data_IF_768898375637
#
_entry.id   IF_768898375637
#
_cell.length_a   1.000
_cell.length_b   1.000
_cell.length_c   1.000
_cell.angle_alpha   90.00
_cell.angle_beta   90.00
_cell.angle_gamma   90.00
#
_symmetry.space_group_name_H-M   'P 1'
#
loop_
_entity.id
_entity.type
_entity.pdbx_description
1 polymer ?
#
# COMPACT_ATOMS: atom_id res chain seq x y z
N UNK A 1 31.43 -11.59 -26.82
CA UNK A 1 30.43 -10.39 -26.25
C UNK A 1 29.96 -11.15 -25.46
N UNK A 2 30.50 -10.78 -24.10
CA UNK A 2 29.78 -11.49 -22.57
C UNK A 2 28.25 -11.99 -23.19
N UNK A 3 27.67 -12.59 -23.29
CA UNK A 3 26.58 -12.85 -23.29
C UNK A 3 25.42 -12.12 -22.11
N UNK A 4 24.99 -11.76 -22.22
CA UNK A 4 23.48 -11.24 -20.79
C UNK A 4 22.95 -12.25 -20.06
N UNK A 5 23.30 -12.78 -19.06
CA UNK A 5 22.80 -13.95 -18.26
C UNK A 5 21.81 -13.69 -17.86
N UNK A 6 20.74 -14.11 -18.27
CA UNK A 6 19.27 -14.43 -16.42
C UNK A 6 19.76 -14.24 -15.26
N UNK A 7 19.69 -13.49 -14.50
CA UNK A 7 19.34 -13.55 -12.92
C UNK A 7 19.55 -14.78 -12.45
N UNK A 8 20.20 -15.25 -11.66
CA UNK A 8 19.68 -16.56 -11.18
C UNK A 8 19.04 -16.25 -10.08
N UNK A 9 18.30 -17.61 -9.52
CA UNK A 9 17.03 -17.18 -8.28
C UNK A 9 17.26 -16.50 -7.35
N UNK A 10 18.87 -17.30 -6.94
CA UNK A 10 19.31 -16.85 -5.66
C UNK A 10 19.54 -15.21 -5.74
N UNK A 11 20.42 -14.77 -6.99
CA UNK A 11 20.68 -13.24 -7.28
C UNK A 11 19.17 -12.64 -7.15
N UNK A 12 18.34 -13.17 -7.92
CA UNK A 12 17.30 -12.15 -7.94
C UNK A 12 16.62 -12.05 -6.43
N UNK A 13 17.10 -12.91 -5.15
CA UNK A 13 16.02 -12.71 -4.12
C UNK A 13 17.41 -11.58 -3.08
N UNK A 14 18.55 -11.58 -3.39
CA UNK A 14 19.15 -10.67 -2.81
C UNK A 14 18.80 -9.14 -2.53
N UNK A 15 18.38 -8.89 -3.57
CA UNK A 15 17.88 -7.38 -2.98
C UNK A 15 16.60 -6.67 -2.16
N UNK A 16 15.68 -8.38 -2.39
CA UNK A 16 14.51 -8.43 -1.58
C UNK A 16 14.70 -8.89 -0.60
N UNK A 17 15.58 -9.82 -0.11
CA UNK A 17 15.78 -10.04 1.29
C UNK A 17 16.42 -8.56 2.00
N UNK A 18 17.38 -8.20 0.94
CA UNK A 18 17.86 -7.01 1.60
C UNK A 18 16.97 -5.72 2.38
N UNK A 19 16.29 -5.47 1.25
CA UNK A 19 14.81 -4.91 1.15
C UNK A 19 13.81 -5.42 2.31
N UNK A 20 13.30 -6.33 2.76
CA UNK A 20 12.38 -6.53 3.86
C UNK A 20 13.31 -6.63 5.05
N UNK A 21 14.32 -7.13 4.94
CA UNK A 21 15.76 -7.18 6.67
C UNK A 21 15.00 -5.58 7.05
N UNK A 22 15.96 -4.60 6.21
CA UNK A 22 16.47 -3.23 6.42
C UNK A 22 15.32 -2.75 6.70
N UNK A 23 13.79 -2.93 6.20
CA UNK A 23 12.64 -2.57 6.64
C UNK A 23 12.22 -2.60 7.70
N UNK A 24 12.35 -4.09 8.29
CA UNK A 24 11.76 -4.56 9.33
C UNK A 24 12.86 -4.04 10.58
N UNK A 25 14.33 -3.79 10.33
CA UNK A 25 14.90 -3.25 11.11
C UNK A 25 14.75 -2.26 11.57
N UNK A 26 13.96 -1.08 10.29
CA UNK A 26 13.59 0.14 10.46
C UNK A 26 12.49 0.51 11.23
N UNK A 27 11.43 -0.61 11.29
CA UNK A 27 10.53 -0.31 11.61
C UNK A 27 10.49 -0.37 13.36
N UNK A 28 10.90 -1.63 13.44
CA UNK A 28 11.84 -1.82 14.79
C UNK A 28 12.65 -1.08 15.58
N UNK A 29 13.11 0.19 14.98
CA UNK A 29 13.64 1.17 15.35
C UNK A 29 12.93 2.32 15.58
N UNK A 30 12.44 2.63 14.73
CA UNK A 30 12.13 4.16 14.03
C UNK A 30 10.11 4.36 14.26
N UNK A 31 9.53 2.60 14.55
CA UNK A 31 7.99 2.83 14.17
C UNK A 31 7.24 3.51 13.47
N UNK A 32 6.19 4.48 13.89
CA UNK A 32 6.08 5.23 12.89
C UNK A 32 6.52 5.98 12.40
N UNK A 33 7.88 6.26 12.94
CA UNK A 33 8.82 7.41 12.19
C UNK A 33 9.35 7.08 10.46
N UNK A 34 9.78 5.76 11.02
CA UNK A 34 10.09 5.39 9.52
C UNK A 34 9.81 5.62 8.42
N UNK A 35 8.50 6.55 8.38
CA UNK A 35 7.74 6.80 7.11
C UNK A 35 7.96 8.20 6.57
N UNK A 36 8.89 8.88 7.57
CA UNK A 36 9.71 10.75 7.34
C UNK A 36 10.72 10.43 6.68
N UNK A 37 11.00 9.31 6.14
CA UNK A 37 12.48 9.63 4.84
C UNK A 37 13.47 8.22 4.62
N UNK A 38 13.15 7.17 5.84
CA UNK A 38 14.64 6.59 6.29
C UNK A 38 13.30 5.22 5.11
N UNK A 39 12.01 5.06 5.01
CA UNK A 39 11.96 3.77 3.79
C UNK A 39 12.16 4.36 2.62
N UNK A 40 12.49 5.41 2.03
CA UNK A 40 12.73 6.17 1.13
C UNK A 40 14.32 5.43 0.78
N UNK A 41 15.45 5.79 1.77
CA UNK A 41 16.73 5.61 1.77
C UNK A 41 16.62 4.46 1.48
N UNK A 42 16.25 3.56 2.08
CA UNK A 42 16.29 1.98 1.94
C UNK A 42 15.46 1.44 0.65
N UNK A 43 14.76 2.07 0.49
CA UNK A 43 14.55 1.79 -1.11
C UNK A 43 15.51 2.24 -2.00
N UNK A 44 16.05 3.30 -1.90
CA UNK A 44 17.19 3.37 -3.04
C UNK A 44 18.45 3.05 -2.65
N UNK A 45 18.83 2.43 -1.52
CA UNK A 45 20.08 1.25 -1.55
C UNK A 45 19.43 0.28 -2.45
N UNK A 46 18.12 -0.64 -1.97
CA UNK A 46 17.85 -1.46 -2.46
C UNK A 46 18.24 -1.65 -4.03
N UNK A 47 17.58 -0.75 -4.35
CA UNK A 47 17.50 -0.32 -5.89
C UNK A 47 19.34 -0.43 -6.33
N UNK A 48 19.96 0.26 -5.57
CA UNK A 48 21.35 0.10 -5.96
C UNK A 48 21.87 -1.43 -5.79
N UNK A 49 21.75 -2.01 -4.87
CA UNK A 49 21.96 -3.95 -5.10
C UNK A 49 21.47 -4.41 -6.06
N UNK A 50 20.00 -4.07 -6.62
CA UNK A 50 19.42 -4.55 -7.91
C UNK A 50 20.08 -4.32 -8.84
N UNK A 51 20.90 -3.16 -9.21
CA UNK A 51 21.51 -2.24 -10.15
C UNK A 51 23.31 -3.14 -9.72
N UNK A 52 23.81 -3.51 -9.23
CA UNK A 52 24.91 -3.92 -9.03
C UNK A 52 24.69 -5.36 -9.48
N UNK A 53 23.96 -6.22 -8.83
CA UNK A 53 23.70 -7.70 -8.61
C UNK A 53 23.04 -7.94 -11.13
N UNK A 54 22.61 -6.92 -11.35
CA UNK A 54 22.21 -6.44 -12.94
C UNK A 54 23.84 -6.43 -13.30
N UNK A 55 24.17 -5.45 -13.13
CA UNK A 55 25.89 -5.78 -13.55
C UNK A 55 26.64 -6.61 -13.69
N UNK A 56 26.82 -7.49 -12.46
CA UNK A 56 27.32 -8.66 -12.14
C UNK A 56 27.03 -9.76 -13.52
N UNK A 57 25.92 -9.23 -13.99
CA UNK A 57 25.36 -10.36 -15.11
C UNK A 57 25.41 -9.79 -16.39
N UNK A 58 26.07 -8.59 -16.60
CA UNK A 58 25.96 -8.67 -18.15
C UNK A 58 25.31 -7.29 -18.31
N UNK A 59 24.10 -7.24 -17.70
CA UNK A 59 23.65 -6.24 -18.29
C UNK A 59 23.49 -4.70 -18.44
N UNK A 60 23.74 -3.99 -19.83
CA UNK A 60 24.05 -2.37 -19.79
C UNK A 60 22.71 -1.42 -18.81
N UNK A 61 23.44 -0.49 -18.75
CA UNK A 61 22.84 0.52 -17.95
C UNK A 61 21.50 1.03 -18.90
N UNK A 62 21.40 0.75 -20.61
CA UNK A 62 20.51 0.69 -21.24
C UNK A 62 19.29 0.10 -21.33
N UNK A 63 19.90 -0.75 -20.66
CA UNK A 63 18.56 -2.51 -20.78
C UNK A 63 18.22 -2.04 -19.32
N UNK A 64 18.73 -1.44 -18.28
CA UNK A 64 18.17 -1.11 -16.93
C UNK A 64 17.41 0.17 -16.65
N UNK A 65 18.02 1.38 -17.70
CA UNK A 65 17.10 2.44 -17.67
C UNK A 65 15.60 1.90 -18.45
N UNK A 66 15.95 1.06 -19.38
CA UNK A 66 14.50 0.97 -20.02
C UNK A 66 13.59 -0.20 -19.26
N UNK A 67 13.96 -0.98 -18.74
CA UNK A 67 13.35 -2.20 -17.53
C UNK A 67 12.48 -0.93 -16.46
N UNK A 68 13.61 -0.19 -15.93
CA UNK A 68 13.19 1.19 -14.80
C UNK A 68 11.64 2.04 -15.44
N UNK A 69 11.86 2.63 -16.55
CA UNK A 69 11.04 3.11 -17.49
C UNK A 69 9.59 2.56 -17.72
N UNK A 70 10.06 0.95 -17.86
CA UNK A 70 8.61 0.45 -17.98
C UNK A 70 8.03 -0.09 -16.69
N UNK A 71 8.58 -0.45 -15.71
CA UNK A 71 8.72 -0.41 -14.32
C UNK A 71 7.34 0.99 -14.05
N UNK A 72 7.84 2.03 -14.15
CA UNK A 72 7.38 3.58 -13.02
C UNK A 72 5.84 3.57 -14.42
N UNK A 73 5.88 3.64 -16.02
CA UNK A 73 5.12 3.28 -16.95
C UNK A 73 3.67 2.70 -16.58
N UNK A 74 3.91 1.37 -16.02
CA UNK A 74 3.18 0.06 -15.88
C UNK A 74 2.40 0.75 -14.16
N UNK A 75 2.94 1.49 -13.16
CA UNK A 75 2.66 2.11 -11.96
C UNK A 75 1.77 3.46 -12.26
N UNK A 76 1.89 4.29 -13.39
CA UNK A 76 1.64 5.43 -13.90
C UNK A 76 -0.16 5.48 -13.39
N UNK A 77 -0.45 4.72 -14.19
CA UNK A 77 -1.89 5.03 -13.95
C UNK A 77 -2.53 4.88 -12.58
N UNK A 78 -2.04 4.10 -11.69
CA UNK A 78 -2.44 3.63 -10.28
C UNK A 78 -1.78 5.22 -9.29
N UNK A 79 -0.45 5.23 -9.88
CA UNK A 79 -0.44 6.69 -9.35
C UNK A 79 -1.30 7.85 -9.12
N UNK A 80 -1.72 8.23 -10.68
CA UNK A 80 -2.55 9.76 -10.69
C UNK A 80 -3.80 8.94 -10.20
N UNK A 81 -4.29 7.73 -9.90
CA UNK A 81 -5.41 7.20 -9.11
C UNK A 81 -5.29 7.64 -7.97
N UNK A 82 -4.35 7.43 -7.15
CA UNK A 82 -4.18 7.44 -5.64
C UNK A 82 -4.41 8.92 -5.20
N UNK A 83 -2.89 9.85 -6.39
CA UNK A 83 -3.45 11.50 -5.96
C UNK A 83 -4.58 12.17 -6.01
N UNK A 84 -5.40 11.28 -7.41
CA UNK A 84 -6.71 12.04 -7.50
C UNK A 84 -7.52 11.71 -5.61
N UNK A 85 -7.55 10.31 -5.36
CA UNK A 85 -7.83 9.82 -4.11
C UNK A 85 -7.34 10.82 -2.89
N UNK A 86 -6.40 11.33 -3.26
CA UNK A 86 -5.93 11.57 -2.01
C UNK A 86 -6.20 13.17 -2.05
N UNK A 87 -6.13 13.84 -3.03
CA UNK A 87 -7.17 15.23 -2.88
C UNK A 87 -8.21 15.29 -2.66
N UNK A 88 -9.33 13.87 -2.78
CA UNK A 88 -10.34 13.90 -2.23
C UNK A 88 -10.75 13.80 -1.28
N UNK A 89 -9.83 12.66 -0.74
CA UNK A 89 -9.88 12.75 0.83
C UNK A 89 -9.71 13.62 1.57
N UNK A 90 -8.38 14.56 1.16
CA UNK A 90 -8.31 15.73 1.68
C UNK A 90 -9.59 16.81 1.85
N UNK A 91 -9.98 16.57 0.85
CA UNK A 91 -11.39 17.48 0.74
C UNK A 91 -12.01 17.28 1.40
N UNK A 92 -12.67 16.20 1.98
CA UNK A 92 -13.73 15.41 2.65
C UNK A 92 -13.15 15.45 4.12
N UNK A 93 -12.16 15.69 4.39
CA UNK A 93 -11.80 16.11 5.85
C UNK A 93 -12.13 17.18 5.99
N UNK A 94 -11.65 18.57 4.98
CA UNK A 94 -11.97 19.89 5.03
C UNK A 94 -13.34 20.22 5.49
N UNK A 95 -14.11 19.88 4.23
CA UNK A 95 -15.05 19.93 4.06
C UNK A 95 -16.37 19.35 5.67
N UNK A 96 -16.06 18.72 6.66
CA UNK A 96 -16.36 17.83 7.23
C UNK A 96 -17.29 16.70 6.87
N UNK A 97 -17.28 16.04 6.19
CA UNK A 97 -18.08 15.03 5.41
C UNK A 97 -17.48 12.98 6.15
N UNK A 98 -15.70 13.38 6.46
CA UNK A 98 -15.18 11.89 6.68
C UNK A 98 -15.50 12.68 8.05
N UNK A 99 -15.47 13.12 9.04
CA UNK A 99 -16.09 13.86 10.38
C UNK A 99 -17.47 13.35 10.84
N UNK A 100 -18.41 13.75 9.44
CA UNK A 100 -19.69 13.40 9.58
C UNK A 100 -19.99 12.18 9.69
N UNK A 101 -19.41 11.05 8.85
CA UNK A 101 -19.24 10.03 8.17
C UNK A 101 -19.25 9.33 9.48
N UNK A 102 -17.71 9.41 10.70
CA UNK A 102 -17.44 8.88 11.72
C UNK A 102 -18.23 9.11 12.77
N UNK A 103 -19.18 10.46 12.84
CA UNK A 103 -20.15 10.61 13.98
C UNK A 103 -21.42 9.73 13.88
N UNK A 104 -21.86 9.50 12.42
CA UNK A 104 -22.94 8.97 12.45
C UNK A 104 -22.84 7.43 11.84
N UNK A 105 -22.05 6.94 11.38
CA UNK A 105 -21.09 6.04 12.33
C UNK A 105 -21.26 5.29 13.64
N UNK A 106 -20.91 5.72 14.44
CA UNK A 106 -20.88 5.47 16.13
C UNK A 106 -22.35 5.63 16.04
N UNK A 107 -23.31 6.18 16.14
CA UNK A 107 -24.28 5.77 16.29
C UNK A 107 -25.37 4.52 15.67
N UNK A 108 -24.44 4.17 14.53
CA UNK A 108 -25.59 3.25 13.63
C UNK A 108 -24.83 1.32 13.74
N UNK A 109 -23.37 1.91 14.02
CA UNK A 109 -22.61 0.58 14.13
C UNK A 109 -22.18 -0.03 15.57
N UNK A 110 -22.53 -1.10 16.01
CA UNK A 110 -22.52 -1.79 17.24
C UNK A 110 -21.26 -2.08 16.89
N UNK A 111 -20.44 -2.32 18.37
CA UNK A 111 -18.80 -2.09 18.24
C UNK A 111 -18.81 -4.05 18.19
N UNK A 112 -19.86 -4.64 18.89
CA UNK A 112 -19.59 -6.29 18.81
C UNK A 112 -19.29 -7.05 17.35
N UNK A 113 -19.95 -6.17 16.29
CA UNK A 113 -20.14 -6.71 14.72
C UNK A 113 -19.52 -5.93 13.99
N UNK A 114 -18.70 -4.38 14.51
CA UNK A 114 -18.02 -3.75 13.69
C UNK A 114 -16.95 -4.48 12.80
N UNK A 115 -15.88 -5.12 13.30
CA UNK A 115 -15.17 -5.56 12.01
C UNK A 115 -15.76 -6.52 11.09
N UNK A 116 -16.64 -7.14 11.62
CA UNK A 116 -17.57 -8.18 10.30
C UNK A 116 -18.26 -7.14 9.42
N UNK A 117 -18.83 -6.06 10.12
CA UNK A 117 -19.76 -5.10 9.20
C UNK A 117 -18.74 -4.11 7.79
N UNK A 118 -17.28 -4.17 8.80
CA UNK A 118 -16.13 -3.17 8.13
C UNK A 118 -16.11 -4.51 6.73
N UNK A 119 -15.68 -5.01 7.23
CA UNK A 119 -14.90 -6.36 5.98
C UNK A 119 -16.41 -6.19 5.01
N UNK A 120 -17.69 -6.49 5.46
CA UNK A 120 -18.38 -6.78 4.41
C UNK A 120 -18.74 -5.45 3.54
N UNK A 121 -18.74 -3.68 4.09
CA UNK A 121 -18.69 -3.01 3.42
C UNK A 121 -17.69 -2.32 2.37
N UNK A 122 -16.38 -2.88 3.23
CA UNK A 122 -15.01 -2.51 1.87
C UNK A 122 -15.63 -3.72 0.87
N UNK A 123 -16.44 -4.97 0.74
CA UNK A 123 -16.68 -6.16 -0.40
C UNK A 123 -17.32 -5.40 -1.31
N UNK A 124 -18.65 -4.74 -0.69
CA UNK A 124 -19.41 -4.72 -1.59
C UNK A 124 -18.94 -2.81 -2.24
N UNK A 125 -18.32 -2.42 -1.62
CA UNK A 125 -17.94 -0.77 -2.30
C UNK A 125 -16.70 -1.40 -2.73
N UNK A 126 -15.74 -2.52 -2.70
CA UNK A 126 -14.70 -3.18 -3.59
C UNK A 126 -15.11 -3.51 -4.85
N UNK A 127 -16.56 -4.07 -5.05
CA UNK A 127 -16.71 -5.10 -5.95
C UNK A 127 -17.81 -3.52 -6.88
N UNK A 128 -17.66 -2.77 -6.53
CA UNK A 128 -18.48 -2.00 -6.84
C UNK A 128 -17.50 -0.59 -7.82
N UNK A 129 -16.40 -0.55 -7.08
CA UNK A 129 -15.24 0.14 -7.46
C UNK A 129 -14.55 -0.24 -8.32
N UNK A 130 -14.24 -1.76 -8.20
CA UNK A 130 -13.54 -2.39 -8.90
C UNK A 130 -11.89 -2.74 -8.65
N UNK A 131 -11.89 -1.88 -7.59
CA UNK A 131 -10.04 -1.99 -7.09
C UNK A 131 -10.12 -1.58 -5.47
N UNK A 132 -8.99 -2.60 -4.95
CA UNK A 132 -8.57 -2.41 -3.49
C UNK A 132 -8.14 -1.25 -3.12
N UNK A 133 -7.67 -0.78 -4.01
CA UNK A 133 -7.01 0.43 -3.21
C UNK A 133 -7.50 1.99 -3.88
N UNK A 134 -8.68 2.03 -4.46
CA UNK A 134 -9.65 2.70 -3.76
C UNK A 134 -10.49 2.70 -2.66
N UNK A 135 -10.72 1.46 -2.42
CA UNK A 135 -11.64 1.34 -1.30
C UNK A 135 -10.99 1.16 -0.23
N UNK A 136 -9.77 0.97 -0.08
CA UNK A 136 -8.90 1.05 1.42
C UNK A 136 -8.84 2.77 1.86
N UNK A 137 -8.54 3.51 0.23
CA UNK A 137 -8.30 5.21 0.75
C UNK A 137 -9.51 6.30 0.65
N UNK A 138 -10.82 5.28 0.68
CA UNK A 138 -11.50 6.57 0.99
C UNK A 138 -12.96 5.74 1.92
N UNK A 139 -13.24 5.04 1.53
CA UNK A 139 -14.20 3.90 2.62
C UNK A 139 -13.46 3.42 4.26
N UNK A 140 -12.42 3.05 3.63
CA UNK A 140 -11.46 2.20 4.57
C UNK A 140 -10.92 3.30 5.58
N UNK A 141 -10.94 4.41 5.17
CA UNK A 141 -9.93 5.33 5.81
C UNK A 141 -11.00 6.08 7.31
N UNK A 142 -12.24 6.07 7.00
CA UNK A 142 -13.40 6.25 8.02
C UNK A 142 -13.53 5.07 8.76
N UNK A 143 -14.18 3.94 8.16
CA UNK A 143 -13.86 2.64 8.78
C UNK A 143 -12.98 2.58 9.84
N UNK A 144 -11.76 3.28 9.58
CA UNK A 144 -10.44 3.28 10.63
C UNK A 144 -10.88 4.18 11.60
N UNK A 145 -11.28 5.40 11.27
CA UNK A 145 -11.40 6.44 12.25
C UNK A 145 -12.74 5.95 12.96
N UNK A 146 -13.63 5.54 12.63
CA UNK A 146 -14.78 5.31 13.52
C UNK A 146 -14.52 3.82 14.02
N UNK A 147 -14.06 2.62 14.10
CA UNK A 147 -13.18 2.13 14.91
C UNK A 147 -12.37 2.09 16.13
N UNK A 148 -11.63 3.42 15.53
CA UNK A 148 -10.46 4.20 17.01
C UNK A 148 -11.13 4.85 17.68
N UNK A 149 -12.37 5.62 17.14
CA UNK A 149 -13.43 6.22 18.03
C UNK A 149 -14.17 4.96 18.79
N UNK A 150 -14.44 3.98 18.61
CA UNK A 150 -14.92 2.98 19.45
C UNK A 150 -13.66 2.15 20.31
N UNK A 151 -12.32 2.45 20.12
CA UNK A 151 -11.80 1.98 21.32
C UNK A 151 -10.89 0.06 20.67
N UNK A 152 -11.29 0.28 19.55
CA UNK A 152 -11.20 -0.68 18.49
C UNK A 152 -9.47 -1.44 18.64
N UNK A 153 -8.80 -1.49 18.59
CA UNK A 153 -7.21 -2.06 17.96
C UNK A 153 -7.34 -1.73 16.64
N UNK A 154 -6.11 -0.99 16.19
CA UNK A 154 -5.99 -0.06 14.83
C UNK A 154 -5.66 -1.07 13.86
N UNK A 155 -4.85 -2.42 14.39
CA UNK A 155 -4.48 -3.52 13.46
C UNK A 155 -5.26 -4.60 12.73
N UNK A 156 -6.47 -4.35 13.67
CA UNK A 156 -7.84 -5.40 13.66
C UNK A 156 -8.66 -4.49 12.56
N UNK A 157 -9.12 -3.46 13.12
CA UNK A 157 -9.87 -2.79 11.82
C UNK A 157 -8.93 -2.45 10.69
N UNK A 158 -7.37 -2.12 10.68
CA UNK A 158 -7.02 -1.78 9.30
C UNK A 158 -7.38 -3.87 8.42
N UNK A 159 -7.27 -4.87 9.37
CA UNK A 159 -7.44 -5.98 8.83
C UNK A 159 -8.51 -6.36 8.16
N UNK A 160 -9.71 -6.32 8.73
CA UNK A 160 -10.92 -6.06 8.58
C UNK A 160 -11.07 -5.28 6.78
N UNK A 161 -10.84 -4.07 7.43
CA UNK A 161 -10.86 -3.23 6.21
C UNK A 161 -10.06 -4.13 4.83
N UNK A 162 -9.00 -4.14 4.67
CA UNK A 162 -8.19 -4.94 3.59
C UNK A 162 -8.34 -6.28 3.79
N UNK A 163 -9.04 -6.89 4.71
CA UNK A 163 -9.30 -8.18 3.56
C UNK A 163 -10.97 -8.33 3.32
N UNK A 164 -11.89 -7.33 3.41
CA UNK A 164 -12.92 -6.97 2.81
C UNK A 164 -12.81 -6.13 1.14
N UNK A 165 -11.48 -4.97 1.24
CA UNK A 165 -11.15 -4.48 -0.09
C UNK A 165 -10.73 -5.63 -0.76
N UNK A 166 -9.51 -6.13 -0.57
CA UNK A 166 -9.15 -7.37 -1.64
C UNK A 166 -9.86 -8.34 -1.65
N UNK A 167 -10.92 -8.55 -0.82
CA UNK A 167 -11.49 -9.52 -1.82
C UNK A 167 -12.98 -9.63 -2.74
N UNK A 168 -12.97 -8.00 -2.40
CA UNK A 168 -14.49 -7.62 -3.30
C UNK A 168 -13.40 -6.96 -4.52
N UNK A 169 -11.93 -7.14 -4.81
CA UNK A 169 -11.10 -6.41 -5.92
C UNK A 169 -11.56 -7.52 -6.62
N UNK A 170 -10.93 -9.24 -6.50
CA UNK A 170 -10.71 -10.27 -6.54
C UNK A 170 -12.06 -11.12 -7.40
N UNK A 171 -13.54 -10.12 -6.97
CA UNK A 171 -14.22 -10.69 -7.32
C UNK A 171 -15.13 -10.06 -8.27
N UNK A 172 -14.44 -8.88 -8.54
CA UNK A 172 -14.95 -7.77 -9.56
C UNK A 172 -14.18 -7.84 -11.00
#
# INVERSE_FOLDING_TARGET
>A
MPQSKNPTIVQAFIPVVFLIIFISINVFIFGDSALDGSNQIILILSAAVAAIVAGQNGFKWLDLRTGIVKSISSAMSSMLILLMIGALTGTWLLSGVVPAMIYYGLQILNPNIFLFAACIVCIIVSMATGSSWTTAATVGIALIGIGKAMGIQEGMIAGAVLSGAYFGDKMS
#
